data_IF_194648284546
#
_entry.id   IF_194648284546
#
_cell.length_a   1.000
_cell.length_b   1.000
_cell.length_c   1.000
_cell.angle_alpha   90.00
_cell.angle_beta   90.00
_cell.angle_gamma   90.00
#
_symmetry.space_group_name_H-M   'P 1'
#
loop_
_entity.id
_entity.type
_entity.pdbx_description
1 polymer ?
#
# COMPACT_ATOMS: atom_id res chain seq x y z
N UNK A 1 13.00 -16.31 -9.19
CA UNK A 1 13.69 -14.87 -9.46
C UNK A 1 12.49 -14.37 -8.28
N UNK A 2 13.27 -13.17 -7.66
CA UNK A 2 12.08 -12.57 -7.14
C UNK A 2 12.06 -10.81 -7.62
N UNK A 3 10.85 -10.69 -7.64
CA UNK A 3 10.22 -8.99 -8.64
C UNK A 3 9.89 -8.25 -7.53
N UNK A 4 10.33 -7.21 -7.44
CA UNK A 4 9.54 -6.12 -6.09
C UNK A 4 9.16 -4.98 -7.00
N UNK A 5 8.52 -4.36 -6.27
CA UNK A 5 7.92 -2.90 -6.67
C UNK A 5 8.18 -2.15 -5.43
N UNK A 6 7.98 -1.10 -5.39
CA UNK A 6 7.78 0.30 -4.28
C UNK A 6 6.60 0.96 -4.36
N UNK A 7 6.21 1.03 -3.05
CA UNK A 7 5.30 1.55 -2.59
C UNK A 7 5.76 3.06 -2.20
N UNK A 8 5.28 4.38 -2.69
CA UNK A 8 5.40 5.48 -2.05
C UNK A 8 4.64 5.96 -0.75
N UNK A 9 4.51 6.19 -0.10
CA UNK A 9 3.33 6.96 0.63
C UNK A 9 4.20 8.28 1.17
N UNK A 10 2.79 9.41 1.90
CA UNK A 10 3.54 10.45 2.83
C UNK A 10 2.58 10.04 4.17
N UNK A 11 3.09 9.86 5.23
CA UNK A 11 2.48 9.89 6.50
C UNK A 11 2.74 11.24 7.36
N UNK A 12 1.62 11.22 7.97
CA UNK A 12 1.58 12.44 8.85
C UNK A 12 1.10 11.46 10.40
N UNK A 13 1.55 11.87 11.28
CA UNK A 13 1.06 11.60 13.16
C UNK A 13 0.80 12.68 13.90
N UNK A 14 -0.61 12.84 14.36
CA UNK A 14 -0.47 13.92 15.47
C UNK A 14 -0.81 13.70 16.75
N UNK A 15 -1.47 14.25 17.87
CA UNK A 15 -1.74 13.56 19.10
C UNK A 15 -2.74 12.93 18.67
N UNK A 16 -3.64 12.94 17.76
CA UNK A 16 -5.47 11.83 17.79
C UNK A 16 -5.53 11.38 16.42
N UNK A 17 -4.62 11.43 15.49
CA UNK A 17 -4.51 10.77 14.26
C UNK A 17 -3.26 10.88 13.51
N UNK A 18 -3.32 9.65 12.58
CA UNK A 18 -2.52 9.07 11.67
C UNK A 18 -3.10 9.04 10.27
N UNK A 19 -2.50 10.54 9.61
CA UNK A 19 -3.05 10.13 8.09
C UNK A 19 -2.06 9.88 6.75
N UNK A 20 -2.39 8.69 6.54
CA UNK A 20 -1.44 8.41 5.38
C UNK A 20 -2.01 8.69 3.82
N UNK A 21 -1.28 9.05 2.48
CA UNK A 21 -1.83 9.19 1.43
C UNK A 21 -0.75 8.30 0.64
N UNK A 22 -1.42 7.11 -0.04
CA UNK A 22 -0.74 6.18 -1.07
C UNK A 22 -0.79 7.58 -2.31
N UNK A 23 0.90 7.76 -2.53
CA UNK A 23 1.44 8.38 -3.70
C UNK A 23 1.29 7.64 -4.81
N UNK A 24 1.66 6.02 -5.21
CA UNK A 24 2.20 5.89 -6.43
C UNK A 24 2.55 4.43 -5.96
N UNK A 25 3.06 3.45 -6.78
CA UNK A 25 3.67 2.34 -6.92
C UNK A 25 4.63 2.24 -7.86
N UNK A 26 6.01 1.65 -7.87
CA UNK A 26 6.88 2.17 -8.62
C UNK A 26 8.00 0.95 -8.64
N UNK A 27 8.10 0.95 -9.86
CA UNK A 27 9.45 0.07 -10.56
C UNK A 27 10.41 0.54 -10.98
N UNK A 28 10.47 1.97 -11.04
CA UNK A 28 11.62 2.81 -11.48
C UNK A 28 12.00 3.74 -10.41
N UNK A 29 13.26 3.85 -9.43
CA UNK A 29 13.14 4.24 -8.52
C UNK A 29 13.43 5.88 -8.71
N UNK A 30 14.04 5.72 -9.98
CA UNK A 30 14.39 7.37 -10.66
C UNK A 30 12.93 7.83 -10.64
N UNK A 31 11.85 7.22 -11.18
CA UNK A 31 10.48 7.55 -11.22
C UNK A 31 9.75 8.07 -10.30
N UNK A 32 10.36 7.06 -9.22
CA UNK A 32 9.57 7.38 -7.82
C UNK A 32 10.42 8.60 -7.04
N UNK A 33 11.81 8.75 -6.78
CA UNK A 33 12.48 10.11 -6.46
C UNK A 33 11.47 11.44 -7.60
N UNK A 34 11.54 11.39 -8.37
CA UNK A 34 10.91 12.29 -9.52
C UNK A 34 9.37 12.72 -8.53
N UNK A 35 8.79 11.89 -8.91
CA UNK A 35 7.77 11.68 -8.12
C UNK A 35 7.30 12.59 -6.55
N UNK A 36 8.13 12.04 -6.10
CA UNK A 36 8.02 12.09 -4.38
C UNK A 36 8.78 13.49 -4.34
N UNK A 37 9.65 14.12 -5.07
CA UNK A 37 10.36 15.71 -5.18
C UNK A 37 8.69 16.75 -5.87
N UNK A 38 8.13 15.83 -7.03
CA UNK A 38 6.75 17.07 -7.29
C UNK A 38 5.89 16.97 -5.82
N UNK A 39 5.19 15.69 -5.10
CA UNK A 39 4.66 15.44 -4.00
C UNK A 39 5.08 16.42 -3.05
N UNK A 40 6.49 16.58 -2.60
CA UNK A 40 6.71 17.41 -1.61
C UNK A 40 6.61 18.58 -1.98
N UNK A 41 6.16 19.29 -3.02
CA UNK A 41 5.44 20.70 -3.21
C UNK A 41 4.34 20.87 -2.63
N UNK A 42 3.58 19.86 -2.34
CA UNK A 42 2.01 19.98 -2.21
C UNK A 42 1.68 20.33 -0.69
N UNK A 43 0.74 21.39 -0.61
CA UNK A 43 0.56 21.56 0.65
C UNK A 43 -0.11 20.64 1.81
N UNK A 44 0.79 20.04 2.88
CA UNK A 44 0.65 19.48 3.92
C UNK A 44 1.91 18.80 3.82
N UNK A 45 2.19 17.89 2.93
CA UNK A 45 3.33 17.57 2.59
C UNK A 45 4.57 17.50 2.76
N UNK A 46 4.76 19.77 1.92
CA UNK A 46 5.75 20.29 2.79
C UNK A 46 6.16 20.76 3.46
N UNK A 47 4.76 20.36 4.67
CA UNK A 47 4.89 21.37 6.14
C UNK A 47 5.55 19.94 6.90
N UNK A 48 5.72 18.71 6.62
CA UNK A 48 6.58 17.46 7.27
C UNK A 48 7.05 16.73 5.89
N UNK A 49 8.24 17.08 5.63
CA UNK A 49 9.31 16.40 4.62
C UNK A 49 9.46 14.98 5.11
N UNK A 50 9.60 14.71 6.24
CA UNK A 50 10.04 13.47 6.94
C UNK A 50 8.93 12.56 6.93
N UNK A 51 7.99 12.65 6.30
CA UNK A 51 6.37 12.10 6.18
C UNK A 51 6.68 11.16 5.30
N UNK A 52 7.69 11.48 4.29
CA UNK A 52 7.86 10.16 3.21
C UNK A 52 8.51 8.92 3.47
N UNK A 53 7.16 7.85 2.95
CA UNK A 53 7.99 6.12 2.98
C UNK A 53 7.88 5.77 1.98
N UNK A 54 8.65 4.93 1.50
CA UNK A 54 9.03 3.90 0.84
C UNK A 54 9.27 2.54 1.43
N UNK A 55 8.78 1.60 0.41
CA UNK A 55 8.15 0.33 0.70
C UNK A 55 8.76 -0.14 0.04
N UNK A 56 9.25 -1.28 0.45
CA UNK A 56 9.69 -2.51 -0.77
C UNK A 56 8.91 -3.81 -0.56
N UNK A 57 8.00 -3.88 -1.90
CA UNK A 57 7.16 -4.70 -1.73
C UNK A 57 7.02 -6.14 -2.71
N UNK A 58 7.41 -7.28 -2.30
CA UNK A 58 7.46 -8.61 -3.55
C UNK A 58 5.99 -8.79 -3.95
N UNK A 59 6.36 -8.41 -5.29
CA UNK A 59 5.28 -8.99 -6.49
C UNK A 59 4.73 -10.03 -6.26
N UNK A 60 3.46 -10.53 -6.51
CA UNK A 60 2.88 -11.75 -6.12
C UNK A 60 2.97 -12.61 -5.49
N UNK A 61 2.88 -11.62 -4.38
CA UNK A 61 2.76 -12.15 -2.51
C UNK A 61 1.84 -11.26 -2.06
N UNK A 62 1.00 -12.52 -1.17
CA UNK A 62 0.20 -12.00 -0.09
C UNK A 62 1.54 -11.89 1.02
N UNK A 63 1.25 -10.24 1.89
CA UNK A 63 1.89 -10.16 2.77
C UNK A 63 1.20 -10.02 3.89
N UNK A 64 -0.33 -9.98 4.07
CA UNK A 64 -1.44 -9.88 4.79
C UNK A 64 -2.25 -10.78 4.76
N UNK A 65 -1.94 -12.03 5.35
CA UNK A 65 -3.05 -13.20 4.89
C UNK A 65 -4.18 -13.38 5.92
N UNK A 66 -4.22 -12.56 7.29
CA UNK A 66 -4.89 -13.33 8.19
C UNK A 66 -5.69 -11.44 8.33
N UNK A 67 -6.84 -11.13 8.34
CA UNK A 67 -8.01 -10.55 8.42
C UNK A 67 -7.68 -9.62 9.30
N UNK A 68 -8.71 -9.14 9.80
CA UNK A 68 -8.74 -7.81 11.11
C UNK A 68 -9.32 -8.94 12.39
N UNK A 69 -8.54 -9.23 13.11
CA UNK A 69 -9.00 -10.00 14.49
C UNK A 69 -9.80 -9.36 15.63
N UNK A 70 -8.86 -8.03 15.91
CA UNK A 70 -9.45 -7.10 16.88
C UNK A 70 -9.44 -5.92 16.35
N UNK A 71 -10.22 -5.17 16.82
CA UNK A 71 -10.38 -3.14 16.56
C UNK A 71 -9.59 -2.84 17.41
N UNK A 72 -7.93 -2.76 17.30
CA UNK A 72 -7.92 -2.03 18.28
C UNK A 72 -7.66 0.03 17.46
N UNK A 73 -8.15 0.30 18.13
CA UNK A 73 -8.59 1.70 18.04
C UNK A 73 -7.37 2.35 18.42
N UNK A 74 -6.16 2.24 17.78
CA UNK A 74 -4.79 2.99 17.95
C UNK A 74 -3.73 2.76 16.78
N UNK A 75 -3.74 4.17 16.64
CA UNK A 75 -1.98 4.82 16.19
C UNK A 75 -1.39 3.95 15.95
N UNK A 76 -1.06 3.61 14.88
CA UNK A 76 0.38 2.86 14.29
C UNK A 76 -0.17 1.46 13.37
N UNK A 77 -0.37 2.40 11.81
CA UNK A 77 0.29 1.00 11.39
C UNK A 77 0.99 0.06 11.48
N UNK A 78 1.64 -1.32 11.79
CA UNK A 78 2.04 -2.05 11.85
C UNK A 78 3.50 -2.35 10.75
N UNK A 79 4.30 -1.11 9.99
CA UNK A 79 4.45 -1.14 9.81
C UNK A 79 6.30 -1.85 9.37
N UNK A 80 6.15 -2.50 8.51
CA UNK A 80 7.20 -3.14 8.03
C UNK A 80 8.43 -3.56 9.38
N UNK A 81 7.74 -5.25 9.24
CA UNK A 81 9.38 -5.56 9.63
C UNK A 81 11.09 -5.24 9.25
N UNK A 82 11.75 -5.02 9.71
CA UNK A 82 13.21 -4.39 9.13
C UNK A 82 13.49 -5.39 8.06
N UNK A 83 12.90 -6.88 7.58
CA UNK A 83 13.11 -7.02 6.17
C UNK A 83 13.00 -6.85 5.44
N UNK A 84 12.04 -5.32 5.60
CA UNK A 84 11.33 -4.69 4.13
C UNK A 84 12.35 -3.50 3.70
N UNK A 85 13.01 -3.48 4.84
CA UNK A 85 14.83 -2.57 4.29
C UNK A 85 15.64 -3.08 3.30
N UNK A 86 15.96 -1.91 2.29
CA UNK A 86 16.36 -2.31 0.79
C UNK A 86 17.58 -3.29 1.01
N UNK A 87 17.64 -4.35 0.71
CA UNK A 87 19.42 -4.75 0.05
C UNK A 87 19.17 -5.14 -1.58
N UNK A 88 20.06 -4.65 -2.15
CA UNK A 88 20.91 -4.29 -3.66
C UNK A 88 20.98 -4.91 -4.50
N UNK A 89 19.75 -5.94 -4.34
CA UNK A 89 19.24 -6.55 -5.75
C UNK A 89 18.28 -6.41 -6.55
N UNK A 90 17.93 -6.11 -7.54
CA UNK A 90 16.66 -5.37 -8.27
C UNK A 90 16.19 -5.73 -9.71
N UNK A 91 15.27 -6.30 -9.58
CA UNK A 91 14.62 -6.79 -10.83
C UNK A 91 12.85 -6.43 -11.18
N UNK A 92 13.22 -4.89 -11.61
CA UNK A 92 12.51 -4.30 -12.36
C UNK A 92 11.56 -5.11 -13.44
N UNK A 93 10.54 -5.15 -13.16
CA UNK A 93 9.31 -6.05 -14.17
C UNK A 93 9.17 -4.59 -15.20
N UNK A 94 9.37 -4.66 -16.78
CA UNK A 94 8.90 -3.66 -17.64
C UNK A 94 7.55 -4.30 -17.64
N UNK A 95 6.57 -4.26 -16.57
CA UNK A 95 5.08 -3.79 -16.61
C UNK A 95 4.17 -2.33 -16.36
N UNK A 96 3.53 -2.01 -17.56
CA UNK A 96 2.88 -0.73 -17.45
C UNK A 96 1.61 -0.62 -16.13
N UNK A 97 1.45 -1.49 -15.97
CA UNK A 97 0.28 -2.42 -15.09
C UNK A 97 0.44 -3.20 -13.68
N UNK A 98 0.17 -2.66 -12.57
CA UNK A 98 -0.57 -3.77 -11.41
C UNK A 98 -1.79 -4.01 -10.92
N UNK A 99 -1.98 -4.79 -10.04
CA UNK A 99 -3.80 -5.04 -9.73
C UNK A 99 -3.26 -5.36 -7.79
N UNK A 100 -3.67 -4.25 -7.30
CA UNK A 100 -3.31 -4.22 -5.68
C UNK A 100 -4.59 -4.87 -5.13
N UNK A 101 -4.69 -5.40 -3.98
CA UNK A 101 -5.20 -6.25 -3.70
C UNK A 101 -5.28 -5.47 -2.26
N UNK A 102 -6.52 -4.91 -1.71
CA UNK A 102 -6.27 -4.41 -0.17
C UNK A 102 -8.19 -5.23 0.29
N UNK A 103 -8.18 -4.60 1.86
CA UNK A 103 -9.17 -5.22 2.46
C UNK A 103 -9.50 -3.81 3.47
N UNK A 104 -11.08 -3.26 3.08
CA UNK A 104 -11.76 -2.41 4.34
C UNK A 104 -12.61 -2.88 5.16
N UNK A 105 -11.87 -2.63 6.17
CA UNK A 105 -12.75 -2.19 7.23
C UNK A 105 -13.22 -1.17 7.98
N UNK A 106 -14.30 -1.01 8.12
CA UNK A 106 -14.99 0.63 8.68
C UNK A 106 -14.90 0.10 10.53
N UNK A 107 -14.57 0.83 10.94
CA UNK A 107 -14.32 0.92 12.39
C UNK A 107 -15.64 1.46 13.65
N UNK A 108 -15.95 2.77 12.68
CA UNK A 108 -17.01 3.23 13.21
C UNK A 108 -18.15 4.23 11.95
N UNK A 109 -18.59 4.80 12.18
CA UNK A 109 -19.51 5.33 11.20
C UNK A 109 -18.97 6.46 10.06
N UNK A 110 -17.62 6.67 10.77
CA UNK A 110 -16.63 7.65 10.32
C UNK A 110 -15.29 7.43 9.88
N UNK A 111 -14.88 6.07 9.72
CA UNK A 111 -13.31 5.76 10.11
C UNK A 111 -13.68 4.57 9.32
N UNK A 112 -12.85 4.69 8.09
CA UNK A 112 -12.74 3.33 7.14
C UNK A 112 -11.11 2.78 7.49
N UNK A 113 -10.69 1.34 8.09
CA UNK A 113 -9.04 0.98 8.20
C UNK A 113 -9.09 0.17 6.65
N UNK A 114 -8.52 1.10 5.56
CA UNK A 114 -7.97 -0.03 4.08
C UNK A 114 -6.62 -0.45 4.70
N UNK A 115 -5.95 -1.77 4.24
CA UNK A 115 -5.13 -2.43 4.27
C UNK A 115 -4.71 -2.99 2.99
N UNK A 116 -3.38 -2.45 2.45
CA UNK A 116 -3.27 -3.19 1.28
C UNK A 116 -2.85 -5.02 1.88
N UNK A 117 -3.18 -6.08 0.88
CA UNK A 117 -2.83 -7.40 1.01
C UNK A 117 -1.30 -8.01 0.52
N UNK A 118 -1.64 -7.19 -0.51
CA UNK A 118 -0.52 -7.71 -1.94
C UNK A 118 -0.58 -6.84 -3.04
N UNK A 119 0.30 -6.95 -3.78
CA UNK A 119 0.21 -6.56 -5.11
C UNK A 119 0.61 -7.69 -6.12
N UNK A 120 -0.18 -7.84 -7.47
CA UNK A 120 0.21 -8.48 -7.99
C UNK A 120 0.42 -8.07 -9.87
N UNK A 121 0.87 -9.19 -10.79
CA UNK A 121 1.47 -8.71 -11.87
C UNK A 121 0.23 -8.66 -13.17
N UNK A 122 -0.88 -9.38 -12.62
CA UNK A 122 -1.93 -9.70 -13.75
C UNK A 122 -3.61 -9.48 -12.84
N UNK A 123 -4.42 -9.60 -13.16
CA UNK A 123 -6.00 -9.60 -12.45
C UNK A 123 -6.12 -11.19 -11.98
N UNK A 124 -6.02 -12.05 -12.79
CA UNK A 124 -5.89 -13.34 -12.35
C UNK A 124 -5.57 -13.91 -11.38
N UNK A 125 -4.30 -13.68 -11.40
CA UNK A 125 -3.90 -13.88 -9.74
C UNK A 125 -4.20 -13.07 -8.29
N UNK A 126 -4.58 -12.41 -8.31
CA UNK A 126 -5.36 -11.25 -7.91
C UNK A 126 -6.86 -11.61 -7.50
N UNK A 127 -7.34 -11.82 -8.49
CA UNK A 127 -8.96 -12.70 -8.32
C UNK A 127 -8.62 -13.82 -7.62
N UNK A 128 -8.08 -15.01 -8.07
CA UNK A 128 -7.46 -16.06 -7.21
C UNK A 128 -6.90 -15.58 -5.75
N UNK A 129 -6.02 -15.08 -5.37
CA UNK A 129 -5.54 -14.69 -4.26
C UNK A 129 -6.92 -14.65 -3.19
N UNK A 130 -7.97 -13.44 -3.38
CA UNK A 130 -8.94 -12.89 -3.48
C UNK A 130 -10.07 -13.99 -2.93
N UNK A 131 -10.05 -14.93 -3.67
CA UNK A 131 -11.02 -16.03 -3.37
C UNK A 131 -10.41 -17.15 -2.05
N UNK A 132 -9.22 -17.50 -2.25
CA UNK A 132 -8.40 -18.40 -1.21
C UNK A 132 -8.52 -17.41 0.23
N UNK A 133 -8.52 -15.97 0.15
CA UNK A 133 -8.47 -15.39 1.49
C UNK A 133 -10.13 -15.27 2.33
N UNK A 134 -10.67 -15.29 1.21
CA UNK A 134 -12.10 -15.17 1.78
C UNK A 134 -12.33 -16.31 2.76
N UNK A 135 -11.82 -17.37 2.57
CA UNK A 135 -12.02 -18.22 3.65
C UNK A 135 -11.09 -18.39 5.03
N UNK A 136 -10.29 -17.26 5.00
CA UNK A 136 -8.94 -17.14 6.47
C UNK A 136 -9.56 -16.16 7.23
N UNK A 137 -9.52 -16.06 8.66
CA UNK A 137 -9.51 -15.73 9.66
C UNK A 137 -9.16 -14.37 9.41
N UNK A 138 -10.38 -13.68 10.17
CA UNK A 138 -11.01 -12.08 9.99
C UNK A 138 -11.58 -11.70 8.72
N UNK A 139 -11.28 -11.92 7.53
CA UNK A 139 -11.01 -11.68 6.25
C UNK A 139 -12.93 -12.69 5.95
N UNK A 140 -13.37 -13.99 6.14
CA UNK A 140 -14.35 -14.59 5.76
C UNK A 140 -15.72 -13.98 6.81
N UNK A 141 -15.46 -12.45 7.72
CA UNK A 141 -16.54 -12.41 8.07
C UNK A 141 -17.05 -11.56 7.30
N UNK A 142 -16.49 -10.73 6.44
CA UNK A 142 -16.26 -9.47 5.66
C UNK A 142 -15.84 -9.62 4.23
N UNK A 143 -16.46 -11.10 3.55
CA UNK A 143 -15.65 -11.44 2.52
C UNK A 143 -15.79 -10.30 1.45
N UNK A 144 -16.58 -9.30 1.51
CA UNK A 144 -17.21 -8.85 -0.14
C UNK A 144 -16.60 -7.17 0.25
N UNK A 145 -15.63 -6.87 1.29
CA UNK A 145 -14.81 -6.16 1.42
C UNK A 145 -13.71 -6.06 0.80
N UNK A 146 -13.09 -7.14 0.34
CA UNK A 146 -12.00 -6.60 -0.96
C UNK A 146 -12.04 -5.85 -2.14
N UNK A 147 -10.90 -5.72 -2.08
CA UNK A 147 -10.91 -4.16 -3.22
C UNK A 147 -9.22 -4.38 -4.27
N UNK A 148 -9.88 -4.61 -5.68
CA UNK A 148 -9.12 -4.94 -6.91
C UNK A 148 -8.29 -3.83 -7.40
N UNK A 149 -7.20 -2.93 -7.42
CA UNK A 149 -7.44 -1.97 -8.18
C UNK A 149 -6.25 -2.14 -8.96
N UNK A 150 -6.54 -1.47 -10.55
CA UNK A 150 -5.32 -1.58 -11.44
C UNK A 150 -4.86 -0.39 -11.61
N UNK A 151 -3.53 -0.26 -11.37
CA UNK A 151 -2.96 0.67 -11.14
C UNK A 151 -1.93 0.63 -12.04
N UNK A 152 -1.69 1.87 -13.10
CA UNK A 152 -0.54 2.39 -13.66
C UNK A 152 0.58 2.31 -12.67
N UNK A 153 2.11 2.01 -12.97
CA UNK A 153 2.94 1.80 -12.95
C UNK A 153 3.56 3.50 -12.78
N UNK A 154 4.80 3.94 -11.57
CA UNK A 154 5.23 5.55 -11.77
C UNK A 154 4.34 6.56 -12.18
N UNK A 155 3.00 6.40 -11.87
CA UNK A 155 2.37 7.49 -11.80
C UNK A 155 2.19 8.39 -10.37
N UNK A 156 1.55 9.54 -10.35
CA UNK A 156 1.44 10.04 -9.09
C UNK A 156 -0.14 9.86 -8.70
N UNK A 157 -0.62 9.35 -7.71
CA UNK A 157 -1.82 8.73 -7.69
C UNK A 157 -2.62 9.63 -6.72
N UNK A 158 -1.99 10.47 -6.15
CA UNK A 158 -2.65 11.47 -5.01
C UNK A 158 -1.98 13.26 -5.74
N UNK A 159 -3.21 14.42 -5.89
CA UNK A 159 -2.34 15.49 -5.81
C UNK A 159 -2.74 16.88 -5.00
N UNK A 160 -3.21 16.39 -4.52
CA UNK A 160 -3.87 17.52 -3.19
C UNK A 160 -3.31 17.95 -1.96
N UNK A 161 -2.62 17.16 -1.69
CA UNK A 161 -1.48 17.21 -0.04
C UNK A 161 -2.20 16.26 0.93
N UNK A 162 -2.74 17.19 2.06
CA UNK A 162 -3.36 16.59 3.51
C UNK A 162 -4.51 17.36 2.98
#
# INVERSE_FOLDING_TARGET
MKSFIYILEHIYTDKSHTNCKLLGFFDDLRELERIKNIASKFSGFKDYPNGFTIIKNELNKVHWSVGFHTVVGEIGRDYLPEEDLIDDTYIVQNLKFIFSISHIYTVDSSTDDERIIGVFSNLAMAEQVVEQLKEQPGFKDYPENFIIDEIELNQLLWSSGF
#
